data_IF_034074216749
#
_entry.id   IF_034074216749
#
_cell.length_a   1.000
_cell.length_b   1.000
_cell.length_c   1.000
_cell.angle_alpha   90.00
_cell.angle_beta   90.00
_cell.angle_gamma   90.00
#
_symmetry.space_group_name_H-M   'P 1'
#
loop_
_entity.id
_entity.type
_entity.pdbx_description
1 polymer ?
#
# COMPACT_ATOMS: atom_id res chain seq x y z
N UNK A 1 -10.52 -32.00 -3.31
CA UNK A 1 -11.17 -31.09 -3.43
C UNK A 1 -11.22 -29.70 -3.05
N UNK A 2 -10.36 -29.08 -3.65
CA UNK A 2 -9.81 -27.63 -2.85
C UNK A 2 -11.18 -26.78 -2.56
N UNK A 3 -11.09 -26.24 -1.43
CA UNK A 3 -12.29 -25.37 -1.45
C UNK A 3 -12.31 -24.32 -2.39
N UNK A 4 -13.27 -24.01 -3.21
CA UNK A 4 -13.59 -22.40 -3.74
C UNK A 4 -13.65 -21.65 -3.18
N UNK A 5 -12.82 -20.85 -3.20
CA UNK A 5 -12.65 -19.40 -2.87
C UNK A 5 -13.79 -18.34 -2.93
N UNK A 6 -14.38 -17.93 -1.61
CA UNK A 6 -15.70 -17.32 -2.27
C UNK A 6 -15.78 -16.54 -3.35
N UNK A 7 -16.72 -16.18 -4.24
CA UNK A 7 -16.81 -15.08 -5.13
C UNK A 7 -16.32 -13.47 -4.75
N UNK A 8 -17.37 -13.25 -3.59
CA UNK A 8 -17.02 -12.28 -3.28
C UNK A 8 -15.49 -11.74 -2.69
N UNK A 9 -14.82 -12.39 -1.74
CA UNK A 9 -13.32 -12.36 -1.88
C UNK A 9 -12.29 -12.03 -2.69
N UNK A 10 -12.78 -12.94 -3.95
CA UNK A 10 -12.41 -12.48 -5.03
C UNK A 10 -12.18 -10.79 -5.47
N UNK A 11 -13.35 -10.49 -5.54
CA UNK A 11 -13.65 -9.06 -6.59
C UNK A 11 -13.28 -8.34 -5.14
N UNK A 12 -12.93 -8.63 -4.23
CA UNK A 12 -12.41 -7.84 -3.07
C UNK A 12 -11.00 -7.57 -3.50
N UNK A 13 -10.33 -8.90 -3.99
CA UNK A 13 -8.75 -8.63 -3.71
C UNK A 13 -8.54 -8.20 -5.16
N UNK A 14 -9.35 -8.68 -6.03
CA UNK A 14 -8.63 -7.68 -7.05
C UNK A 14 -9.09 -6.54 -7.58
N UNK A 15 -10.15 -5.78 -6.76
CA UNK A 15 -10.31 -4.31 -6.18
C UNK A 15 -9.30 -3.43 -5.81
N UNK A 16 -8.51 -4.05 -4.58
CA UNK A 16 -7.50 -3.67 -3.68
C UNK A 16 -5.69 -3.82 -4.90
N UNK A 17 -6.18 -5.03 -5.56
CA UNK A 17 -4.95 -5.29 -6.92
C UNK A 17 -4.80 -3.98 -7.42
N UNK A 18 -6.06 -3.44 -8.34
CA UNK A 18 -6.00 -2.16 -8.87
C UNK A 18 -5.72 -1.08 -8.40
N UNK A 19 -5.97 -0.80 -7.13
CA UNK A 19 -5.64 0.34 -6.34
C UNK A 19 -4.02 -0.21 -6.17
N UNK A 20 -3.53 -1.54 -5.79
CA UNK A 20 -2.12 -0.71 -5.67
C UNK A 20 -1.32 -0.55 -6.40
N UNK A 21 -1.71 -1.08 -7.51
CA UNK A 21 -1.30 -1.18 -9.06
C UNK A 21 -1.17 0.53 -9.61
N UNK A 22 -2.32 1.40 -9.55
CA UNK A 22 -2.42 2.58 -9.55
C UNK A 22 -1.73 3.90 -8.81
N UNK A 23 -1.63 2.98 -7.40
CA UNK A 23 -0.43 3.80 -6.48
C UNK A 23 0.64 3.64 -7.12
N UNK A 24 1.06 2.35 -7.45
CA UNK A 24 2.70 2.01 -8.11
C UNK A 24 3.02 2.97 -9.34
N UNK A 25 2.27 2.83 -9.98
CA UNK A 25 2.05 3.63 -11.21
C UNK A 25 2.62 5.41 -11.31
N UNK A 26 1.31 5.96 -10.28
CA UNK A 26 2.06 6.95 -9.49
C UNK A 26 3.13 7.42 -8.73
N UNK A 27 3.48 6.46 -8.49
CA UNK A 27 5.21 6.61 -7.47
C UNK A 27 6.41 6.64 -8.75
N UNK A 28 5.78 5.54 -10.01
CA UNK A 28 7.00 5.47 -10.80
C UNK A 28 6.76 6.74 -11.96
N UNK A 29 5.87 7.48 -11.69
CA UNK A 29 5.92 8.81 -12.37
C UNK A 29 6.18 9.90 -11.65
N UNK A 30 7.06 9.71 -10.74
CA UNK A 30 7.16 11.21 -9.62
C UNK A 30 5.69 11.58 -8.83
N UNK A 31 4.33 11.36 -9.62
CA UNK A 31 2.94 11.92 -8.75
C UNK A 31 2.32 11.74 -7.64
N UNK A 32 3.48 10.81 -7.16
CA UNK A 32 2.76 10.25 -5.68
C UNK A 32 4.13 9.67 -4.82
N UNK A 33 4.34 10.07 -3.02
CA UNK A 33 5.12 9.87 -2.58
C UNK A 33 4.88 8.42 -1.93
N UNK A 34 6.10 7.46 -1.97
CA UNK A 34 5.62 6.40 -1.38
C UNK A 34 5.24 6.41 0.03
N UNK A 35 4.45 6.23 0.45
CA UNK A 35 3.96 5.65 2.08
C UNK A 35 4.09 4.42 2.92
N UNK A 36 4.50 3.15 2.19
CA UNK A 36 4.21 2.30 2.59
C UNK A 36 5.93 1.62 2.67
N UNK A 37 6.75 0.79 3.42
CA UNK A 37 7.30 0.41 3.31
C UNK A 37 8.19 -0.43 1.67
N UNK A 38 7.13 -1.36 1.48
CA UNK A 38 7.02 -1.77 -0.22
C UNK A 38 6.71 -0.73 -1.13
N UNK A 39 5.94 0.42 -0.88
CA UNK A 39 6.46 1.23 -1.72
C UNK A 39 7.53 2.26 -1.87
N UNK A 40 8.31 2.12 -1.14
CA UNK A 40 9.61 2.67 -0.80
C UNK A 40 10.58 1.47 -1.76
N UNK A 41 10.79 -0.06 -1.42
CA UNK A 41 10.97 -0.71 -1.90
C UNK A 41 10.54 -1.20 -3.59
N UNK A 42 9.59 -0.27 -3.85
CA UNK A 42 9.33 -0.72 -5.34
C UNK A 42 9.91 0.39 -5.99
N UNK A 43 10.02 1.65 -5.31
CA UNK A 43 10.94 3.03 -5.88
C UNK A 43 12.06 2.75 -6.11
N UNK A 44 12.77 2.02 -5.19
CA UNK A 44 14.03 1.79 -5.31
C UNK A 44 14.53 0.81 -5.75
N UNK A 45 13.80 -0.52 -6.18
CA UNK A 45 14.34 -1.26 -7.06
C UNK A 45 14.12 -0.87 -9.23
N UNK A 46 13.01 0.34 -8.92
CA UNK A 46 12.42 0.78 -10.26
C UNK A 46 14.09 2.01 -10.21
N UNK A 47 13.85 2.39 -9.29
CA UNK A 47 15.95 3.42 -9.58
C UNK A 47 17.38 3.02 -9.72
N UNK A 48 17.17 1.81 -9.17
CA UNK A 48 18.48 0.75 -9.39
C UNK A 48 18.03 -0.54 -10.54
N UNK A 49 17.44 -0.80 -10.81
CA UNK A 49 17.48 -1.49 -11.87
C UNK A 49 16.70 -0.87 -13.34
N UNK A 50 16.27 0.01 -13.35
CA UNK A 50 15.15 0.69 -14.67
C UNK A 50 14.21 -0.10 -14.89
N UNK A 51 13.71 -1.21 -14.15
CA UNK A 51 12.56 -1.70 -14.21
C UNK A 51 12.38 -2.52 -12.68
N UNK A 52 10.89 -2.26 -12.28
CA UNK A 52 10.35 -3.33 -11.25
C UNK A 52 9.16 -3.73 -11.93
N UNK A 53 8.87 -5.05 -11.47
CA UNK A 53 7.58 -6.05 -11.86
C UNK A 53 6.74 -5.14 -10.20
N UNK A 54 5.61 -5.11 -10.90
CA UNK A 54 4.39 -4.72 -10.39
C UNK A 54 4.45 -5.52 -9.26
N UNK A 55 3.90 -6.98 -9.63
CA UNK A 55 3.01 -8.03 -8.71
C UNK A 55 4.02 -8.63 -7.88
N UNK A 56 4.95 -8.31 -7.81
CA UNK A 56 5.86 -8.22 -6.72
C UNK A 56 5.65 -7.03 -5.29
N UNK A 57 5.47 -6.24 -5.52
CA UNK A 57 5.14 -5.29 -4.78
C UNK A 57 3.23 -5.35 -4.35
N UNK A 58 2.75 -5.43 -5.40
CA UNK A 58 1.23 -5.81 -4.48
C UNK A 58 0.63 -6.89 -3.40
N UNK A 59 0.47 -6.48 -2.75
CA UNK A 59 0.08 -7.75 -1.66
C UNK A 59 -1.77 -7.87 -1.10
N UNK A 60 -2.49 -9.16 -0.74
CA UNK A 60 -3.58 -9.40 -0.64
C UNK A 60 -3.93 -8.20 0.12
N UNK A 61 -5.46 -8.26 -0.30
CA UNK A 61 -6.11 -6.86 0.26
C UNK A 61 -6.59 -6.96 1.28
N UNK A 62 -6.20 -7.65 2.31
CA UNK A 62 -6.23 -7.58 3.73
C UNK A 62 -5.58 -7.55 4.57
N UNK A 63 -4.07 -7.26 3.80
CA UNK A 63 -2.84 -6.78 4.22
C UNK A 63 -2.44 -5.19 3.81
N UNK A 64 -3.11 -5.24 2.45
CA UNK A 64 -2.94 -3.31 2.26
C UNK A 64 -3.90 -2.93 3.02
N UNK A 65 -4.91 -3.43 3.49
CA UNK A 65 -5.93 -2.53 4.58
C UNK A 65 -5.64 -2.44 5.78
N UNK A 66 -4.77 -3.42 6.24
CA UNK A 66 -4.25 -3.58 7.74
C UNK A 66 -3.21 -2.49 7.72
N UNK A 67 -2.20 -2.43 7.12
CA UNK A 67 -0.92 -1.32 6.75
C UNK A 67 -1.69 0.02 6.67
N UNK A 68 -2.99 0.57 5.84
CA UNK A 68 -3.39 1.34 5.82
C UNK A 68 -4.31 1.92 6.77
N UNK A 69 -4.82 0.97 7.64
CA UNK A 69 -5.29 1.52 8.95
C UNK A 69 -4.36 1.95 10.16
N UNK A 70 -3.29 1.11 10.55
CA UNK A 70 -2.29 1.22 10.82
C UNK A 70 -1.68 2.63 11.07
N UNK A 71 -1.37 3.17 9.40
CA UNK A 71 -0.85 4.02 9.54
C UNK A 71 -1.67 5.50 9.79
N UNK A 72 -3.42 5.46 9.69
CA UNK A 72 -4.16 6.17 9.90
C UNK A 72 -4.00 6.19 11.35
N UNK A 73 -3.88 5.03 12.25
CA UNK A 73 -3.83 5.38 14.38
C UNK A 73 -2.39 6.15 14.10
N UNK A 74 -1.35 5.93 13.34
CA UNK A 74 -0.21 6.48 13.46
C UNK A 74 -0.51 8.33 13.09
N UNK A 75 -1.06 8.17 12.49
CA UNK A 75 -1.54 9.69 12.01
C UNK A 75 -2.25 10.85 13.67
N UNK A 76 -3.04 9.48 13.60
CA UNK A 76 -4.04 9.96 14.70
C UNK A 76 -3.40 10.33 16.04
N UNK A 77 -2.00 9.67 16.25
CA UNK A 77 -1.59 9.37 17.59
C UNK A 77 -0.53 10.27 17.48
N UNK A 78 -0.22 10.97 16.52
CA UNK A 78 0.45 12.25 16.33
C UNK A 78 0.10 13.44 16.31
N UNK A 79 -1.06 13.64 15.87
CA UNK A 79 -1.96 15.11 16.30
C UNK A 79 -1.89 14.69 17.50
N UNK A 80 -2.43 14.12 18.31
CA UNK A 80 -2.78 13.80 19.79
C UNK A 80 -1.97 14.83 20.65
N UNK A 81 -0.46 13.81 20.13
CA UNK A 81 0.87 14.51 21.10
C UNK A 81 1.30 16.01 20.24
N UNK A 82 1.28 15.97 19.35
CA UNK A 82 1.13 17.96 19.07
C UNK A 82 0.51 18.44 19.77
N UNK A 83 -0.48 18.58 19.80
CA UNK A 83 -1.57 19.24 20.95
C UNK A 83 -1.28 19.18 22.29
N UNK A 84 -0.69 18.36 22.86
CA UNK A 84 -0.13 17.99 23.90
C UNK A 84 1.35 19.25 24.56
N UNK A 85 2.03 19.07 23.29
CA UNK A 85 3.09 19.52 23.59
C UNK A 85 3.15 21.06 23.25
N UNK A 86 2.35 21.57 22.58
CA UNK A 86 1.62 23.21 22.07
C UNK A 86 1.20 23.99 23.67
N UNK A 87 0.62 22.99 24.65
CA UNK A 87 0.15 23.79 25.60
C UNK A 87 0.84 24.21 26.76
#
# INVERSE_FOLDING_TARGET
>A
MRPRRPARVRRRDAFYRAIQRIRLDRIADGSLEPRFDREFYFLWTLQSRGKADYADFIVPGLLFMADYQADLNKAAGAEDAAALTAS
#
